data_IF_329036693908
#
_entry.id   IF_329036693908
#
_cell.length_a   1.000
_cell.length_b   1.000
_cell.length_c   1.000
_cell.angle_alpha   90.00
_cell.angle_beta   90.00
_cell.angle_gamma   90.00
#
_symmetry.space_group_name_H-M   'P 1'
#
loop_
_entity.id
_entity.type
_entity.pdbx_description
1 polymer ?
#
# COMPACT_ATOMS: atom_id res chain seq x y z
N UNK A 1 2.60 -0.54 5.42
CA UNK A 1 3.72 -0.46 6.27
C UNK A 1 4.37 0.57 5.46
N UNK A 2 5.32 1.36 5.77
CA UNK A 2 6.43 2.11 4.98
C UNK A 2 7.63 1.83 5.91
N UNK A 3 8.71 1.41 5.22
CA UNK A 3 9.84 0.33 5.46
C UNK A 3 10.35 -0.26 6.63
N UNK A 4 10.68 -0.58 7.42
CA UNK A 4 11.18 -1.94 7.60
C UNK A 4 11.31 -3.48 7.45
N UNK A 5 11.80 -4.30 7.97
CA UNK A 5 11.68 -5.64 7.13
C UNK A 5 10.11 -6.36 7.65
N UNK A 6 9.70 -7.47 6.71
CA UNK A 6 7.78 -8.00 7.16
C UNK A 6 8.26 -9.28 7.85
N UNK A 7 9.31 -9.16 9.51
CA UNK A 7 9.41 -10.14 10.49
C UNK A 7 8.01 -10.72 10.85
N UNK A 8 6.84 -10.08 10.48
CA UNK A 8 5.52 -10.61 11.01
C UNK A 8 5.08 -11.44 9.93
N UNK A 9 4.36 -12.45 10.41
CA UNK A 9 3.40 -12.98 8.91
C UNK A 9 1.87 -12.12 9.02
N UNK A 10 1.51 -11.41 10.52
CA UNK A 10 0.16 -10.76 10.49
C UNK A 10 0.35 -9.36 10.53
N UNK A 11 -0.87 -8.91 10.22
CA UNK A 11 -0.85 -7.48 9.92
C UNK A 11 -2.43 -7.16 10.07
N UNK A 12 -2.74 -6.17 11.55
CA UNK A 12 -3.52 -5.23 11.77
C UNK A 12 -3.86 -4.44 10.70
N UNK A 13 -5.43 -4.44 10.20
CA UNK A 13 -5.66 -3.51 9.26
C UNK A 13 -7.40 -2.62 9.40
N UNK A 14 -7.63 -1.53 9.26
CA UNK A 14 -8.85 -1.51 9.16
C UNK A 14 -9.30 -1.57 7.40
N UNK A 15 -10.37 -2.25 7.54
CA UNK A 15 -11.73 -1.97 6.17
C UNK A 15 -12.66 -0.40 6.38
N UNK A 16 -12.33 0.46 5.31
CA UNK A 16 -12.92 1.93 5.76
C UNK A 16 -14.09 1.73 5.68
N UNK A 17 -14.64 2.91 6.81
CA UNK A 17 -16.17 2.93 7.00
C UNK A 17 -16.84 3.52 5.80
N UNK A 18 -16.17 3.85 5.26
CA UNK A 18 -16.59 4.38 3.75
C UNK A 18 -16.32 3.32 2.43
N UNK A 19 -15.74 2.29 2.28
CA UNK A 19 -15.46 1.09 1.77
C UNK A 19 -16.88 0.78 1.16
N UNK A 20 -17.04 0.67 -0.59
CA UNK A 20 -18.51 0.33 -1.22
C UNK A 20 -19.12 -1.05 -0.26
N UNK A 21 -20.19 -1.26 -0.15
CA UNK A 21 -20.69 -2.39 0.53
C UNK A 21 -20.96 -2.92 -0.59
N UNK A 22 -20.51 -4.35 -0.68
CA UNK A 22 -20.41 -5.58 -1.78
C UNK A 22 -19.08 -5.87 -1.91
N UNK A 23 -19.06 -6.95 -3.15
CA UNK A 23 -17.88 -7.64 -3.61
C UNK A 23 -16.78 -6.75 -3.62
N UNK A 24 -15.50 -7.17 -3.59
CA UNK A 24 -14.84 -6.21 -3.94
C UNK A 24 -12.79 -6.84 -3.65
N UNK A 25 -12.21 -6.63 -4.58
CA UNK A 25 -10.39 -7.41 -4.40
C UNK A 25 -10.03 -6.49 -3.32
N UNK A 26 -9.33 -7.06 -2.15
CA UNK A 26 -8.02 -6.95 -1.41
C UNK A 26 -7.28 -7.02 -1.70
N UNK A 27 -6.01 -5.94 -2.01
CA UNK A 27 -4.64 -6.53 -2.73
C UNK A 27 -3.76 -6.09 -1.70
N UNK A 28 -3.26 -7.03 -1.35
CA UNK A 28 -1.61 -6.64 -0.35
C UNK A 28 -0.10 -6.83 -1.62
N UNK A 29 0.50 -6.00 -1.69
CA UNK A 29 1.56 -5.58 -2.34
C UNK A 29 2.62 -5.15 -1.45
N UNK A 30 3.67 -5.71 -1.99
CA UNK A 30 5.02 -5.76 -0.89
C UNK A 30 6.64 -5.33 -2.34
N UNK A 31 7.01 -4.36 -1.89
CA UNK A 31 8.27 -4.08 -2.45
C UNK A 31 9.52 -4.35 -1.65
N UNK A 32 10.26 -5.27 -2.45
CA UNK A 32 11.52 -5.61 -1.29
C UNK A 32 12.75 -4.72 -0.90
N UNK A 33 13.26 -4.97 0.07
CA UNK A 33 14.09 -3.61 0.15
C UNK A 33 15.76 -4.01 -0.59
N UNK A 34 15.95 -6.08 -0.32
CA UNK A 34 17.22 -6.06 -0.69
C UNK A 34 16.99 -7.23 -2.06
N UNK A 35 17.74 -7.36 -3.29
CA UNK A 35 17.86 -8.31 -4.27
C UNK A 35 17.09 -7.45 -5.39
N UNK A 36 16.27 -8.41 -6.34
CA UNK A 36 16.07 -8.03 -7.65
C UNK A 36 14.79 -6.69 -7.45
N UNK A 37 14.30 -5.98 -7.87
CA UNK A 37 13.42 -5.18 -8.30
C UNK A 37 12.09 -5.49 -8.47
N UNK A 38 11.46 -5.87 -7.26
CA UNK A 38 10.15 -6.50 -7.71
C UNK A 38 8.87 -5.92 -7.07
N UNK A 39 7.85 -6.35 -7.46
CA UNK A 39 6.55 -5.86 -6.93
C UNK A 39 5.76 -7.07 -6.54
N UNK A 40 5.54 -7.72 -5.60
CA UNK A 40 4.95 -8.84 -4.43
C UNK A 40 3.68 -8.47 -4.74
N UNK A 41 2.25 -9.36 -5.44
CA UNK A 41 1.15 -8.81 -4.86
C UNK A 41 0.29 -10.15 -4.97
N UNK A 42 -0.61 -10.33 -3.84
CA UNK A 42 -1.33 -11.09 -3.84
C UNK A 42 -3.15 -10.44 -3.62
N UNK A 43 -3.77 -11.04 -4.13
CA UNK A 43 -5.42 -10.42 -4.46
C UNK A 43 -6.44 -11.45 -3.38
N UNK A 44 -7.20 -11.12 -2.65
CA UNK A 44 -8.14 -11.76 -2.22
C UNK A 44 -9.67 -11.15 -2.27
N UNK A 45 -10.48 -12.32 -2.90
CA UNK A 45 -11.84 -11.99 -3.13
C UNK A 45 -12.70 -11.67 -1.71
N UNK A 46 -13.49 -10.47 -1.41
CA UNK A 46 -13.89 -10.27 -0.16
C UNK A 46 -15.54 -9.57 -0.31
N UNK A 47 -16.41 -9.59 0.16
CA UNK A 47 -17.11 -8.92 0.40
C UNK A 47 -17.37 -8.04 1.77
N UNK A 48 -17.16 -6.88 1.39
CA UNK A 48 -17.71 -5.77 2.33
C UNK A 48 -18.92 -5.54 2.90
N UNK A 49 -19.49 -6.25 4.07
CA UNK A 49 -20.51 -5.51 5.03
C UNK A 49 -20.44 -4.61 5.56
N UNK A 50 -20.89 -3.26 5.60
CA UNK A 50 -21.35 -2.17 6.00
C UNK A 50 -22.59 -1.33 5.52
N UNK A 51 -22.47 0.29 6.31
CA UNK A 51 -23.70 0.83 5.53
C UNK A 51 -23.49 2.04 5.13
N UNK A 52 -22.04 1.41 4.02
CA UNK A 52 -21.80 2.71 3.61
C UNK A 52 -22.48 3.34 2.07
N UNK A 53 -22.93 4.33 1.74
CA UNK A 53 -23.73 4.79 0.60
C UNK A 53 -23.12 5.14 -0.55
N UNK A 54 -22.09 6.16 0.34
CA UNK A 54 -21.60 7.32 -1.16
C UNK A 54 -19.75 6.85 -1.04
N UNK A 55 -19.72 6.07 -2.55
CA UNK A 55 -18.69 6.09 -3.35
C UNK A 55 -18.14 7.12 -3.19
N UNK A 56 -17.83 8.45 -3.66
CA UNK A 56 -17.51 9.29 -3.90
C UNK A 56 -16.06 9.37 -2.70
N UNK A 57 -16.38 9.36 -1.39
CA UNK A 57 -15.10 9.25 -0.13
C UNK A 57 -14.01 8.36 -0.70
N UNK A 58 -14.90 7.02 -1.25
CA UNK A 58 -13.96 5.71 -1.31
C UNK A 58 -13.30 5.90 -2.37
N UNK A 59 -13.74 6.88 -3.52
CA UNK A 59 -12.75 7.06 -4.50
C UNK A 59 -11.96 8.21 -4.98
N UNK A 60 -11.91 9.02 -3.77
CA UNK A 60 -11.16 10.21 -3.49
C UNK A 60 -9.81 9.59 -3.29
N UNK A 61 -9.97 8.35 -2.49
CA UNK A 61 -8.46 7.85 -2.12
C UNK A 61 -7.49 7.72 -3.15
N UNK A 62 -6.30 7.35 -2.13
CA UNK A 62 -5.17 7.28 -3.37
C UNK A 62 -5.36 6.39 -4.13
N UNK A 63 -5.14 5.91 -5.11
CA UNK A 63 -4.41 4.39 -6.23
C UNK A 63 -3.01 3.84 -5.34
N UNK A 64 -3.10 2.56 -5.62
CA UNK A 64 -2.39 1.63 -5.30
C UNK A 64 -0.98 2.62 -5.86
N UNK A 65 0.28 2.23 -5.14
CA UNK A 65 1.69 2.49 -5.83
C UNK A 65 2.02 1.06 -6.69
N UNK A 66 2.74 1.70 -7.88
CA UNK A 66 2.94 0.65 -8.85
C UNK A 66 4.43 0.65 -9.37
N UNK A 67 5.39 0.05 -9.21
CA UNK A 67 6.55 0.18 -9.82
C UNK A 67 7.71 -1.32 -9.89
N UNK A 68 8.39 -1.40 -10.41
CA UNK A 68 9.15 -2.65 -10.90
C UNK A 68 8.16 -3.45 -11.88
N UNK A 69 7.38 -3.02 -12.99
CA UNK A 69 6.55 -3.82 -13.74
C UNK A 69 6.95 -3.49 -15.01
N UNK A 70 7.98 -3.20 -14.95
CA UNK A 70 8.11 -2.65 -16.64
C UNK A 70 7.63 -1.52 -17.36
N UNK A 71 6.69 -0.38 -15.81
CA UNK A 71 5.85 0.71 -16.11
C UNK A 71 6.82 2.20 -15.87
N UNK A 72 8.34 2.32 -15.95
CA UNK A 72 9.20 2.79 -16.02
C UNK A 72 9.22 4.02 -14.61
N UNK A 73 8.69 3.17 -13.34
CA UNK A 73 8.65 3.13 -12.26
C UNK A 73 9.56 2.21 -11.48
N UNK A 74 10.87 2.53 -10.97
CA UNK A 74 11.86 1.77 -10.21
C UNK A 74 11.86 2.01 -8.93
N UNK A 75 11.85 1.12 -7.92
CA UNK A 75 12.40 0.82 -6.01
C UNK A 75 13.95 0.44 -6.32
N UNK A 76 14.92 1.20 -5.39
CA UNK A 76 16.38 1.22 -5.50
C UNK A 76 16.49 0.11 -4.25
N UNK A 77 17.66 -0.50 -4.96
CA UNK A 77 17.99 -1.57 -3.62
C UNK A 77 18.87 -1.08 -2.55
N UNK A 78 18.32 -0.89 -1.17
CA UNK A 78 19.01 -1.26 -0.17
C UNK A 78 18.24 0.36 0.77
N UNK A 79 17.26 1.07 -0.46
CA UNK A 79 16.62 2.15 0.07
C UNK A 79 15.09 1.79 0.63
N UNK A 80 14.85 2.47 1.54
CA UNK A 80 13.19 2.81 1.64
C UNK A 80 11.93 3.09 1.05
N UNK A 81 11.04 2.77 0.26
CA UNK A 81 10.17 3.18 -0.82
C UNK A 81 8.98 3.74 0.66
N UNK A 82 8.55 5.55 -0.07
CA UNK A 82 8.02 5.98 0.88
C UNK A 82 6.90 6.40 -0.51
N UNK A 83 5.89 5.80 -0.44
CA UNK A 83 4.99 6.78 -1.54
C UNK A 83 4.62 7.63 -1.29
N UNK A 84 4.55 8.73 -2.16
CA UNK A 84 4.18 10.04 -2.38
C UNK A 84 2.70 10.15 -2.09
N UNK A 85 1.58 9.24 -2.19
CA UNK A 85 0.20 9.13 -1.23
C UNK A 85 -0.11 7.95 -0.50
N UNK A 86 0.22 7.74 0.23
CA UNK A 86 0.01 6.40 1.18
C UNK A 86 -0.85 6.27 1.88
N UNK A 87 -1.81 7.15 1.66
CA UNK A 87 -3.42 7.44 2.46
C UNK A 87 -2.80 8.13 3.66
N UNK A 88 -4.14 7.71 4.91
CA UNK A 88 -4.54 8.21 6.22
C UNK A 88 -3.64 7.55 7.26
N UNK A 89 -4.12 5.89 6.95
CA UNK A 89 -3.70 5.11 7.73
C UNK A 89 -2.67 4.35 7.80
N UNK A 90 -1.21 4.51 8.07
CA UNK A 90 0.29 4.68 7.63
C UNK A 90 1.09 3.88 9.35
N UNK A 91 1.41 2.54 8.94
CA UNK A 91 2.67 2.13 10.14
C UNK A 91 4.02 2.11 9.61
N UNK A 92 4.48 3.29 9.92
CA UNK A 92 5.91 2.86 9.90
C UNK A 92 6.59 2.48 10.36
N UNK A 93 7.99 2.06 9.94
CA UNK A 93 9.14 1.64 10.62
C UNK A 93 10.66 0.91 9.73
N UNK A 94 11.53 0.84 10.21
CA UNK A 94 12.94 0.69 9.48
C UNK A 94 13.59 2.10 9.37
N UNK A 95 13.12 3.41 10.26
CA UNK A 95 13.28 4.61 10.31
C UNK A 95 12.90 5.36 9.46
N UNK A 96 11.97 4.91 8.61
CA UNK A 96 10.87 5.77 7.67
C UNK A 96 10.09 6.43 8.74
N UNK A 97 9.46 7.70 8.63
CA UNK A 97 8.31 8.21 9.51
C UNK A 97 7.55 9.26 8.87
N UNK A 98 6.46 9.51 9.13
CA UNK A 98 6.15 10.82 8.64
C UNK A 98 6.26 11.64 7.49
N UNK A 99 7.60 12.15 8.18
CA UNK A 99 8.20 13.09 7.82
C UNK A 99 9.36 13.21 6.71
N UNK A 100 9.58 11.67 6.59
CA UNK A 100 10.23 10.92 5.38
C UNK A 100 10.32 11.80 3.89
N UNK A 101 10.75 11.98 3.00
CA UNK A 101 10.57 12.71 1.53
C UNK A 101 10.06 10.71 0.97
N UNK A 102 9.13 11.62 -0.13
CA UNK A 102 8.88 10.46 -0.91
C UNK A 102 9.85 9.75 -1.92
N UNK A 103 10.01 8.70 -2.02
CA UNK A 103 10.82 7.86 -3.09
C UNK A 103 10.40 6.29 -2.94
N UNK A 104 10.82 6.07 -4.48
CA UNK A 104 11.21 7.08 -5.72
C UNK A 104 10.26 7.74 -5.90
N UNK A 105 10.80 8.72 -6.47
CA UNK A 105 10.24 9.84 -7.82
C UNK A 105 9.70 9.28 -8.95
N UNK A 106 8.27 8.68 -8.95
CA UNK A 106 7.52 8.61 -10.12
C UNK A 106 5.85 8.63 -9.56
#
# INVERSE_FOLDING_TARGET
MLGGCPLTSKYDFVVPSEAPNGRALLAWTWFNLTGNREMYMNCVDVEVINDAEDAAKFNARPNIFVANVNNGCATVEGRQTVFANPGNEVIYGGGVTSNSPTFPVC
#
